data_IF_715927109648
#
_entry.id   IF_715927109648
#
_cell.length_a   1.000
_cell.length_b   1.000
_cell.length_c   1.000
_cell.angle_alpha   90.00
_cell.angle_beta   90.00
_cell.angle_gamma   90.00
#
_symmetry.space_group_name_H-M   'P 1'
#
loop_
_entity.id
_entity.type
_entity.pdbx_description
1 polymer ?
#
# COMPACT_ATOMS: atom_id res chain seq x y z
N UNK A 1 -14.54 -12.07 4.59
CA UNK A 1 -14.34 -13.25 5.05
C UNK A 1 -13.29 -14.05 3.95
N UNK A 2 -12.65 -14.77 3.81
CA UNK A 2 -12.04 -15.41 2.71
C UNK A 2 -11.66 -17.13 3.26
N UNK A 3 -12.70 -17.77 2.44
CA UNK A 3 -12.80 -19.34 2.43
C UNK A 3 -11.71 -19.89 2.06
N UNK A 4 -10.63 -20.87 2.58
CA UNK A 4 -10.18 -21.39 1.80
C UNK A 4 -10.14 -22.71 1.09
N UNK A 5 -11.34 -23.07 1.19
CA UNK A 5 -11.67 -24.18 0.55
C UNK A 5 -12.95 -24.24 0.36
N UNK A 6 -13.93 -24.50 -0.88
CA UNK A 6 -15.19 -24.23 -1.72
C UNK A 6 -16.19 -25.35 -0.88
N UNK A 7 -15.47 -26.12 -0.64
CA UNK A 7 -16.50 -27.10 0.40
C UNK A 7 -16.82 -26.60 1.75
N UNK A 8 -15.83 -25.88 2.02
CA UNK A 8 -15.70 -25.25 3.87
C UNK A 8 -16.91 -23.82 3.60
N UNK A 9 -16.89 -23.52 2.83
CA UNK A 9 -17.72 -21.69 2.26
C UNK A 9 -18.53 -21.88 2.90
N UNK A 10 -19.81 -22.63 3.28
CA UNK A 10 -21.01 -22.39 4.07
C UNK A 10 -21.31 -22.73 5.84
N UNK A 11 -19.97 -23.02 5.86
CA UNK A 11 -19.63 -23.83 7.53
C UNK A 11 -18.82 -22.20 7.55
N UNK A 12 -18.01 -21.87 7.32
CA UNK A 12 -17.80 -20.08 7.06
C UNK A 12 -18.71 -19.38 7.03
N UNK A 13 -19.65 -19.26 6.00
CA UNK A 13 -20.52 -18.40 6.38
C UNK A 13 -21.40 -18.16 7.23
N UNK A 14 -21.85 -19.44 7.91
CA UNK A 14 -23.06 -19.81 8.85
C UNK A 14 -21.87 -19.27 10.36
N UNK A 15 -20.62 -19.30 9.94
CA UNK A 15 -19.90 -19.02 11.83
C UNK A 15 -20.03 -17.27 11.81
N UNK A 16 -20.15 -17.16 10.21
CA UNK A 16 -19.76 -15.57 10.42
C UNK A 16 -21.24 -14.92 10.80
N UNK A 17 -22.48 -15.45 10.56
CA UNK A 17 -23.38 -14.99 10.65
C UNK A 17 -24.33 -15.06 11.68
N UNK A 18 -23.72 -16.34 12.53
CA UNK A 18 -23.87 -16.53 14.03
C UNK A 18 -22.59 -15.22 15.10
N UNK A 19 -21.81 -14.79 14.57
CA UNK A 19 -20.66 -14.00 15.04
C UNK A 19 -21.69 -12.78 14.69
N UNK A 20 -22.21 -12.27 13.72
CA UNK A 20 -22.50 -11.12 13.93
C UNK A 20 -23.94 -11.09 14.23
N UNK A 21 -24.83 -12.26 14.71
CA UNK A 21 -25.79 -11.84 15.43
C UNK A 21 -25.66 -11.77 17.33
N UNK A 22 -24.38 -12.82 17.49
CA UNK A 22 -24.01 -12.61 18.83
C UNK A 22 -23.91 -10.99 19.14
N UNK A 23 -23.26 -10.05 17.95
CA UNK A 23 -23.02 -8.99 18.34
C UNK A 23 -23.63 -7.83 17.60
N UNK A 24 -25.01 -8.14 17.66
CA UNK A 24 -25.99 -7.70 17.11
C UNK A 24 -25.59 -6.58 15.97
N UNK A 25 -24.72 -6.93 14.94
CA UNK A 25 -24.34 -6.20 13.85
C UNK A 25 -25.23 -6.76 12.55
N UNK A 26 -25.30 -5.60 11.67
CA UNK A 26 -26.71 -5.68 10.80
C UNK A 26 -25.59 -5.39 8.94
N UNK A 27 -26.07 -6.58 8.36
CA UNK A 27 -25.27 -5.86 6.83
C UNK A 27 -26.54 -5.46 5.75
N UNK A 28 -25.67 -4.82 5.42
CA UNK A 28 -26.52 -4.35 3.66
C UNK A 28 -26.40 -5.42 2.96
N UNK A 29 -27.43 -5.83 2.77
CA UNK A 29 -27.66 -6.70 1.62
C UNK A 29 -27.30 -6.57 0.50
N UNK A 30 -27.57 -5.09 0.19
CA UNK A 30 -27.27 -4.45 -1.39
C UNK A 30 -26.23 -4.52 -1.88
N UNK A 31 -24.98 -4.48 -0.19
CA UNK A 31 -23.39 -4.60 -0.41
C UNK A 31 -22.95 -5.48 -0.30
N UNK A 32 -24.25 -6.48 -0.09
CA UNK A 32 -23.17 -8.21 0.44
C UNK A 32 -22.64 -8.87 -0.99
N UNK A 33 -21.47 -8.91 -1.42
CA UNK A 33 -21.61 -9.68 -2.83
C UNK A 33 -20.67 -11.53 -2.34
N UNK A 34 -20.84 -12.88 -2.64
CA UNK A 34 -20.54 -14.20 -1.76
C UNK A 34 -19.92 -14.58 -2.86
N UNK A 35 -19.27 -15.68 -3.24
CA UNK A 35 -18.54 -16.64 -4.24
C UNK A 35 -17.66 -15.96 -5.16
N UNK A 36 -17.56 -14.60 -4.77
CA UNK A 36 -16.36 -14.21 -5.77
C UNK A 36 -14.70 -14.86 -5.60
N UNK A 37 -14.28 -14.89 -6.53
CA UNK A 37 -12.89 -15.64 -6.63
C UNK A 37 -11.91 -14.16 -5.99
N UNK A 38 -12.49 -12.88 -5.92
CA UNK A 38 -11.69 -11.38 -5.18
C UNK A 38 -12.67 -10.47 -5.20
N UNK A 39 -12.68 -10.07 -4.11
CA UNK A 39 -13.40 -8.63 -3.69
C UNK A 39 -12.54 -7.62 -2.81
N UNK A 40 -13.37 -6.24 -2.57
CA UNK A 40 -12.87 -5.38 -2.12
C UNK A 40 -13.19 -5.01 -1.17
N UNK A 41 -11.91 -5.27 -0.04
CA UNK A 41 -11.93 -5.18 1.49
C UNK A 41 -11.23 -3.77 1.49
N UNK A 42 -11.75 -3.04 2.43
CA UNK A 42 -11.51 -1.84 2.81
C UNK A 42 -10.17 -0.84 2.05
N UNK A 43 -10.87 -1.11 0.57
CA UNK A 43 -9.89 -0.48 -0.69
C UNK A 43 -9.32 -0.76 -1.55
N UNK A 44 -8.76 -2.03 -1.10
CA UNK A 44 -7.91 -2.81 -1.23
C UNK A 44 -8.53 -4.30 -2.24
N UNK A 45 -8.40 -5.16 -3.19
CA UNK A 45 -8.79 -5.97 -4.16
C UNK A 45 -7.53 -6.77 -3.19
N UNK A 46 -8.81 -7.95 -2.61
CA UNK A 46 -7.97 -9.13 -2.03
C UNK A 46 -8.36 -10.67 -2.74
N UNK A 47 -7.24 -11.30 -3.65
CA UNK A 47 -7.55 -12.50 -3.79
C UNK A 47 -7.01 -13.52 -3.94
N UNK A 48 -6.69 -14.34 -4.40
CA UNK A 48 -5.80 -16.11 -4.07
C UNK A 48 -4.58 -15.12 -4.47
N UNK A 49 -4.11 -14.46 -5.07
CA UNK A 49 -2.60 -13.74 -5.16
C UNK A 49 -2.06 -13.19 -4.11
N UNK A 50 -3.15 -12.43 -3.55
CA UNK A 50 -2.69 -12.13 -2.07
C UNK A 50 -3.93 -10.25 -2.53
N UNK A 51 -2.96 -9.36 -1.98
CA UNK A 51 -3.94 -8.11 -1.88
C UNK A 51 -2.97 -6.73 -2.74
N UNK A 52 -3.74 -6.55 -3.80
CA UNK A 52 -3.54 -5.30 -4.68
C UNK A 52 -4.43 -4.27 -4.84
N UNK A 53 -3.08 -3.05 -5.11
CA UNK A 53 -4.46 -2.04 -5.13
C UNK A 53 -5.37 -1.87 -6.24
N UNK A 54 -6.11 -0.79 -5.29
CA UNK A 54 -7.50 -0.46 -6.09
C UNK A 54 -6.97 0.44 -7.22
N UNK A 55 -7.52 -0.37 -8.73
CA UNK A 55 -7.51 0.19 -9.74
C UNK A 55 -7.87 1.49 -10.07
N UNK A 56 -8.97 1.63 -9.31
CA UNK A 56 -9.64 3.03 -9.29
C UNK A 56 -8.75 4.44 -8.54
N UNK A 57 -8.75 3.85 -7.33
CA UNK A 57 -7.51 4.74 -6.44
C UNK A 57 -6.14 4.98 -7.31
N UNK A 58 -5.68 4.10 -7.78
CA UNK A 58 -4.48 4.37 -8.98
C UNK A 58 -4.54 5.26 -9.62
N UNK A 59 -5.92 4.70 -10.84
CA UNK A 59 -6.36 5.57 -12.37
C UNK A 59 -6.36 7.34 -11.61
N UNK A 60 -7.20 7.48 -10.08
CA UNK A 60 -7.49 8.61 -9.78
C UNK A 60 -5.96 9.62 -9.60
N UNK A 61 -5.16 9.13 -9.32
CA UNK A 61 -4.06 9.79 -9.10
C UNK A 61 -3.23 9.72 -10.41
N UNK A 62 -2.90 8.66 -11.12
CA UNK A 62 -2.31 8.89 -12.89
C UNK A 62 -3.01 9.38 -13.79
N UNK A 63 -4.26 9.60 -13.49
CA UNK A 63 -5.09 10.49 -14.51
C UNK A 63 -4.65 12.06 -13.59
N UNK A 64 -3.86 12.62 -12.57
CA UNK A 64 -4.18 13.49 -12.25
C UNK A 64 -3.30 14.56 -13.21
N UNK A 65 -3.61 15.75 -13.74
CA UNK A 65 -2.80 17.03 -13.96
C UNK A 65 -1.78 17.29 -12.64
N UNK A 66 -0.83 17.97 -13.34
CA UNK A 66 0.09 18.38 -12.43
C UNK A 66 -0.13 19.48 -11.54
N UNK A 67 -0.01 19.55 -10.75
CA UNK A 67 -0.80 20.40 -9.42
C UNK A 67 -0.41 22.40 -9.74
N UNK A 68 -0.90 22.79 -9.48
CA UNK A 68 -0.99 24.50 -9.97
C UNK A 68 -0.83 24.98 -8.36
N UNK A 69 -1.42 24.65 -7.44
CA UNK A 69 -1.75 25.23 -6.10
C UNK A 69 -1.14 24.04 -5.10
N UNK A 70 -1.14 24.49 -3.63
CA UNK A 70 -0.68 24.10 -2.69
C UNK A 70 -1.91 22.87 -1.99
N UNK A 71 -2.93 23.29 -2.30
CA UNK A 71 -3.74 22.17 -1.86
C UNK A 71 -3.90 21.27 -3.40
N UNK A 72 -4.02 21.52 -4.38
CA UNK A 72 -3.57 20.21 -5.80
C UNK A 72 -1.91 19.33 -4.84
N UNK A 73 -1.09 19.57 -4.04
CA UNK A 73 -0.17 19.03 -3.87
C UNK A 73 -0.64 18.47 -1.84
N UNK A 74 -0.87 19.04 -1.52
CA UNK A 74 -1.85 18.39 0.05
C UNK A 74 -2.90 17.13 -0.70
N UNK A 75 -3.52 17.20 -2.06
CA UNK A 75 -4.49 16.25 -2.00
C UNK A 75 -3.71 14.86 -2.95
N UNK A 76 -2.98 15.24 -3.56
CA UNK A 76 -1.76 14.36 -3.88
C UNK A 76 -1.30 13.62 -3.30
N UNK A 77 -0.51 13.98 -1.98
CA UNK A 77 -0.20 13.30 -1.28
C UNK A 77 -0.34 12.97 -0.74
N UNK A 78 -1.72 12.89 -0.09
CA UNK A 78 -2.94 12.26 0.51
C UNK A 78 -3.51 10.67 -0.14
N UNK A 79 -3.49 11.04 -1.58
CA UNK A 79 -3.98 10.18 -2.28
C UNK A 79 -2.94 9.14 -2.03
N UNK A 80 -1.67 9.43 -2.82
CA UNK A 80 -0.45 8.76 -2.16
C UNK A 80 -0.18 7.97 -1.53
N UNK A 81 -0.36 8.76 -0.35
CA UNK A 81 -0.23 8.08 1.22
C UNK A 81 -1.22 6.70 1.37
N UNK A 82 -2.55 7.15 0.90
CA UNK A 82 -3.69 5.88 0.43
C UNK A 82 -2.92 4.83 -0.05
N UNK A 83 -2.06 4.42 -0.35
CA UNK A 83 -1.42 3.19 -1.30
C UNK A 83 0.21 3.30 -0.92
N UNK A 84 0.36 3.79 -0.06
CA UNK A 84 2.09 3.31 0.52
C UNK A 84 2.44 2.40 1.15
N UNK A 85 1.66 1.34 0.82
CA UNK A 85 1.87 -0.22 1.15
C UNK A 85 2.15 -1.14 0.04
N UNK A 86 2.28 0.16 -1.33
CA UNK A 86 3.02 -0.76 -2.63
C UNK A 86 3.86 -0.07 -3.15
N UNK A 87 3.98 0.90 -2.30
CA UNK A 87 5.28 1.98 -2.49
C UNK A 87 6.42 1.70 -2.32
N UNK A 88 7.41 1.01 -2.47
CA UNK A 88 9.06 1.03 -1.96
C UNK A 88 9.11 2.50 -1.44
N UNK A 89 9.71 2.80 -0.74
CA UNK A 89 10.40 3.82 -0.24
C UNK A 89 9.47 5.10 -0.51
N UNK A 90 8.29 5.01 -0.61
CA UNK A 90 7.40 5.84 -0.80
C UNK A 90 7.93 7.66 -0.30
N UNK A 91 7.92 8.27 1.40
CA UNK A 91 8.52 9.14 1.74
C UNK A 91 9.63 10.00 1.63
N UNK A 92 10.68 8.56 1.38
CA UNK A 92 11.94 9.45 0.57
C UNK A 92 11.92 10.21 -0.76
N UNK A 93 10.79 9.28 -1.30
CA UNK A 93 10.28 9.78 -2.71
C UNK A 93 9.62 11.02 -2.75
N UNK A 94 8.53 11.03 -1.48
CA UNK A 94 7.78 11.97 -1.66
C UNK A 94 8.40 13.27 -1.35
N UNK A 95 9.75 13.41 -0.29
CA UNK A 95 9.97 14.54 -0.21
C UNK A 95 9.93 16.04 -0.73
N UNK A 96 10.34 15.89 -1.80
CA UNK A 96 10.30 17.02 -2.52
C UNK A 96 8.87 17.22 -2.86
N UNK A 97 7.47 16.72 -2.86
CA UNK A 97 6.23 16.69 -2.81
C UNK A 97 5.69 17.46 -1.59
N UNK A 98 6.59 16.82 -0.38
CA UNK A 98 6.14 17.50 1.40
C UNK A 98 7.33 18.85 0.98
N UNK A 99 7.58 19.19 0.63
CA UNK A 99 8.72 20.31 0.57
C UNK A 99 7.68 20.97 -0.05
N UNK A 100 6.99 21.36 -1.28
CA UNK A 100 6.12 22.06 -1.74
C UNK A 100 4.81 22.29 -0.82
N UNK A 101 4.51 21.53 0.16
CA UNK A 101 2.93 21.96 1.48
C UNK A 101 4.47 22.93 1.94
N UNK A 102 5.27 23.31 2.30
CA UNK A 102 5.44 24.49 3.18
C UNK A 102 5.01 25.36 2.54
N UNK A 103 4.34 26.48 3.37
CA UNK A 103 3.94 27.83 3.27
C UNK A 103 4.70 28.81 3.01
N UNK A 104 5.21 29.13 1.56
CA UNK A 104 5.72 29.94 0.90
C UNK A 104 4.37 31.27 0.39
N UNK A 105 5.25 32.52 0.17
CA UNK A 105 4.22 33.23 -0.25
C UNK A 105 3.76 33.22 -2.00
N UNK A 106 4.70 32.48 -2.73
CA UNK A 106 4.24 32.36 -4.32
C UNK A 106 4.77 30.71 -4.57
N UNK A 107 3.18 30.02 -4.82
CA UNK A 107 3.57 28.65 -5.32
C UNK A 107 4.48 28.05 -6.42
N UNK A 108 6.05 27.60 -6.54
CA UNK A 108 6.33 27.51 -7.55
C UNK A 108 6.69 25.64 -7.61
N UNK A 109 6.38 25.32 -8.71
CA UNK A 109 6.22 24.19 -9.22
C UNK A 109 7.91 23.25 -9.41
N UNK A 110 8.42 22.94 -8.29
CA UNK A 110 10.11 22.40 -9.13
C UNK A 110 10.33 21.60 -9.84
N UNK A 111 11.59 21.22 -10.35
CA UNK A 111 11.58 20.25 -11.18
C UNK A 111 11.68 18.65 -10.46
N UNK A 112 12.18 19.13 -9.20
CA UNK A 112 12.58 17.56 -8.12
C UNK A 112 11.15 17.56 -7.85
N UNK A 113 9.87 18.54 -7.47
CA UNK A 113 8.65 17.87 -7.18
C UNK A 113 8.10 17.62 -8.79
N UNK A 114 8.64 17.67 -9.53
CA UNK A 114 7.91 16.98 -11.04
C UNK A 114 8.42 15.27 -10.98
N UNK A 115 10.00 15.66 -10.69
CA UNK A 115 10.29 13.98 -11.00
C UNK A 115 10.13 13.58 -9.86
N UNK A 116 9.47 13.73 -9.11
CA UNK A 116 8.74 12.83 -7.66
C UNK A 116 7.65 12.34 -8.05
N UNK A 117 6.56 13.24 -8.71
CA UNK A 117 5.27 12.84 -9.18
C UNK A 117 5.15 12.10 -10.24
N UNK A 118 6.39 12.08 -11.26
CA UNK A 118 6.29 11.29 -12.01
C UNK A 118 7.12 9.99 -11.87
N UNK A 119 8.03 9.57 -10.94
CA UNK A 119 7.95 8.17 -10.85
C UNK A 119 7.03 8.00 -9.74
N UNK A 120 6.48 8.44 -8.87
CA UNK A 120 5.22 7.95 -7.93
C UNK A 120 4.35 7.29 -9.13
N UNK A 121 3.86 8.19 -10.28
CA UNK A 121 2.87 7.74 -11.34
C UNK A 121 3.54 6.18 -12.14
N UNK A 122 4.77 6.13 -11.87
CA UNK A 122 5.27 5.26 -12.88
C UNK A 122 5.42 3.83 -11.97
N UNK A 123 5.65 3.86 -11.03
CA UNK A 123 5.26 3.39 -9.84
C UNK A 123 3.82 2.58 -9.59
N UNK A 124 2.76 3.23 -9.50
CA UNK A 124 1.27 3.17 -9.97
C UNK A 124 0.81 2.02 -10.88
N UNK A 125 1.42 2.67 -12.29
CA UNK A 125 1.43 2.35 -13.20
C UNK A 125 1.41 0.85 -12.99
N UNK A 126 2.50 -0.17 -12.45
CA UNK A 126 2.28 -1.55 -12.14
C UNK A 126 2.56 -2.24 -10.46
N UNK A 127 1.41 -1.49 -9.71
CA UNK A 127 1.77 -1.91 -8.75
C UNK A 127 2.29 -3.11 -8.11
N UNK A 128 2.86 -3.55 -7.16
CA UNK A 128 3.54 -4.98 -6.69
C UNK A 128 1.60 -5.67 -6.20
N UNK A 129 1.46 -6.62 -6.65
CA UNK A 129 0.95 -8.13 -5.72
C UNK A 129 1.53 -8.14 -4.19
N UNK A 130 0.61 -7.52 -3.21
CA UNK A 130 1.60 -7.99 -1.77
C UNK A 130 1.13 -9.30 -1.55
N UNK A 131 1.94 -10.22 -1.35
CA UNK A 131 1.42 -11.55 -0.64
C UNK A 131 0.78 -11.91 0.52
N UNK A 132 0.05 -12.60 0.41
CA UNK A 132 -0.21 -12.98 2.12
C UNK A 132 0.70 -14.23 2.43
N UNK A 133 1.06 -13.86 3.72
CA UNK A 133 2.26 -15.08 4.19
C UNK A 133 1.30 -16.35 4.55
N UNK A 134 2.05 -17.46 4.80
CA UNK A 134 1.26 -18.94 4.65
C UNK A 134 2.25 -19.08 6.26
N UNK A 135 1.25 -19.60 6.51
CA UNK A 135 1.45 -19.82 8.08
C UNK A 135 3.10 -20.74 8.70
N UNK A 136 3.44 -20.54 9.50
CA UNK A 136 4.82 -20.37 9.38
C UNK A 136 5.62 -20.42 8.39
N UNK A 137 5.57 -19.83 7.61
CA UNK A 137 6.34 -18.84 6.12
C UNK A 137 7.46 -18.24 6.92
N UNK A 138 8.94 -18.37 6.54
CA UNK A 138 9.53 -17.32 6.90
C UNK A 138 9.48 -16.18 6.21
N UNK A 139 9.69 -14.53 7.09
CA UNK A 139 9.25 -13.37 6.73
C UNK A 139 10.61 -12.80 6.84
N UNK A 140 11.35 -12.34 5.67
CA UNK A 140 12.66 -11.42 5.66
C UNK A 140 12.02 -9.73 5.59
N UNK A 141 12.92 -9.44 6.27
CA UNK A 141 12.99 -7.76 6.47
C UNK A 141 14.32 -7.39 6.55
N UNK A 142 13.97 -6.40 5.24
CA UNK A 142 14.89 -5.37 4.90
C UNK A 142 14.88 -4.01 5.53
N UNK A 143 15.33 -3.14 5.79
CA UNK A 143 15.26 -1.93 6.60
C UNK A 143 16.87 -1.56 5.69
N UNK A 144 16.53 -0.56 5.52
CA UNK A 144 17.16 0.88 4.72
C UNK A 144 17.16 2.56 5.71
N UNK A 145 18.05 2.47 6.27
CA UNK A 145 18.07 4.53 6.42
C UNK A 145 18.74 4.61 5.75
N UNK A 146 18.80 6.17 5.94
CA UNK A 146 19.89 7.76 5.56
C UNK A 146 19.06 8.58 6.69
N UNK A 147 19.78 9.57 6.35
CA UNK A 147 19.76 10.59 7.13
C UNK A 147 18.53 11.86 7.15
N UNK A 148 17.39 11.05 6.02
CA UNK A 148 16.15 11.85 5.75
C UNK A 148 14.78 11.04 6.39
N UNK A 149 15.25 9.15 5.69
CA UNK A 149 14.13 8.62 5.75
C UNK A 149 14.64 7.10 6.86
N UNK A 150 13.50 6.29 6.78
CA UNK A 150 13.95 4.63 6.83
C UNK A 150 12.80 4.54 6.31
N UNK A 151 13.05 3.37 5.78
CA UNK A 151 11.87 2.72 4.84
C UNK A 151 12.53 1.18 5.10
N UNK A 152 11.43 0.32 5.14
CA UNK A 152 11.24 -1.45 5.06
C UNK A 152 10.19 -1.96 4.23
N UNK A 153 11.01 -3.18 4.01
CA UNK A 153 10.22 -4.05 3.35
C UNK A 153 9.81 -5.34 3.59
N UNK A 154 8.74 -6.11 4.06
CA UNK A 154 8.64 -7.43 4.76
C UNK A 154 8.33 -8.37 3.24
N UNK A 155 9.38 -9.54 3.18
CA UNK A 155 9.20 -10.14 1.84
C UNK A 155 8.91 -11.59 2.17
N UNK A 156 8.56 -12.29 1.51
CA UNK A 156 8.56 -14.02 1.56
C UNK A 156 9.62 -14.66 0.39
N UNK A 157 10.42 -15.79 0.38
CA UNK A 157 10.59 -16.44 -0.74
C UNK A 157 9.97 -17.78 -0.87
N UNK A 158 9.63 -17.33 -1.84
CA UNK A 158 9.21 -18.47 -2.53
C UNK A 158 9.68 -19.38 -3.97
N UNK A 159 9.71 -20.57 -4.21
CA UNK A 159 9.95 -21.50 -5.37
C UNK A 159 8.89 -21.68 -6.11
N UNK A 160 9.01 -20.82 -7.62
CA UNK A 160 7.93 -21.05 -8.54
C UNK A 160 8.21 -21.79 -9.68
N UNK A 161 7.38 -22.37 -10.44
CA UNK A 161 7.69 -23.22 -11.50
C UNK A 161 8.41 -21.86 -12.54
N UNK A 162 9.18 -23.18 -12.63
CA UNK A 162 10.25 -22.40 -14.21
C UNK A 162 11.19 -21.56 -13.44
N UNK A 163 11.56 -21.02 -12.29
CA UNK A 163 12.51 -20.16 -12.22
C UNK A 163 13.35 -21.22 -11.53
N UNK A 164 14.82 -21.06 -11.79
CA UNK A 164 15.73 -21.51 -10.91
C UNK A 164 16.05 -21.29 -9.48
N UNK A 165 15.45 -19.90 -9.26
CA UNK A 165 15.90 -19.07 -7.55
C UNK A 165 14.26 -18.85 -7.12
N UNK A 166 14.66 -19.20 -5.92
CA UNK A 166 13.32 -18.58 -4.99
C UNK A 166 13.04 -16.91 -5.45
N UNK A 167 11.53 -16.53 -5.80
CA UNK A 167 11.37 -15.84 -5.84
C UNK A 167 10.71 -14.61 -4.90
N UNK A 168 11.67 -13.64 -4.54
CA UNK A 168 11.43 -12.66 -3.50
C UNK A 168 9.57 -12.18 -3.55
N UNK A 169 8.78 -12.05 -2.87
CA UNK A 169 6.95 -11.37 -3.16
C UNK A 169 7.09 -10.51 -1.78
N UNK A 170 6.78 -9.31 -2.26
CA UNK A 170 6.48 -8.26 -1.02
C UNK A 170 5.56 -8.66 -0.46
N UNK A 171 5.50 -8.86 0.93
CA UNK A 171 4.19 -8.50 1.57
C UNK A 171 3.95 -7.38 2.51
N UNK A 172 4.68 -5.92 2.79
CA UNK A 172 4.44 -5.66 3.07
C UNK A 172 5.78 -3.96 2.68
N UNK A 173 5.38 -3.05 2.65
CA UNK A 173 6.25 -2.11 2.12
C UNK A 173 5.74 -0.99 3.45
N UNK A 174 7.03 -0.30 4.46
CA UNK A 174 6.77 1.10 5.15
C UNK A 174 7.88 2.49 5.00
N UNK A 175 7.58 3.10 5.31
CA UNK A 175 8.47 4.22 5.47
C UNK A 175 7.92 5.48 6.31
N UNK A 176 9.14 6.04 6.61
CA UNK A 176 8.98 7.59 7.37
C UNK A 176 10.16 8.29 7.01
N UNK A 177 9.47 10.15 6.85
CA UNK A 177 10.48 10.66 6.75
C UNK A 177 10.95 11.25 8.43
N UNK A 178 12.38 11.07 8.39
CA UNK A 178 12.49 11.41 9.82
C UNK A 178 12.45 13.07 9.97
N UNK A 179 11.95 13.58 11.58
CA UNK A 179 11.85 14.86 11.96
C UNK A 179 13.43 15.03 12.20
N UNK A 180 13.87 16.38 12.49
CA UNK A 180 14.57 16.72 12.61
C UNK A 180 15.14 16.18 14.10
N UNK A 181 14.47 16.34 15.21
CA UNK A 181 14.97 15.24 16.62
C UNK A 181 15.68 13.91 15.75
N UNK A 182 14.75 13.25 14.80
CA UNK A 182 15.16 12.04 14.84
C UNK A 182 16.94 11.81 14.24
N UNK A 183 16.98 12.54 13.01
CA UNK A 183 17.87 12.83 12.16
C UNK A 183 19.29 13.19 12.81
N UNK A 184 18.88 13.27 14.43
CA UNK A 184 20.31 13.73 15.22
C UNK A 184 20.32 12.62 15.93
N UNK A 185 19.98 11.40 16.11
CA UNK A 185 20.13 10.07 16.82
C UNK A 185 21.30 9.55 15.72
N UNK A 186 22.05 8.75 16.34
CA UNK A 186 23.55 8.05 16.12
C UNK A 186 22.80 7.11 15.18
N UNK A 187 23.23 6.10 14.48
CA UNK A 187 22.69 5.53 13.47
C UNK A 187 23.42 3.75 14.12
N UNK A 188 23.70 3.90 15.06
CA UNK A 188 23.49 2.57 16.21
C UNK A 188 22.04 2.94 17.29
N UNK A 189 21.83 3.52 17.17
CA UNK A 189 20.34 3.91 17.82
C UNK A 189 18.99 3.54 16.82
#
# INVERSE_FOLDING_TARGET
MKSRKKETLLEDLKETFDNLRVYKMMLNQAKCVFGLPAGKLLGFLVSNRGIEANLEKVKAITSLAKPACINDVQHLAGRIAALSQFISRLDEKAIPLYQMMKKTDDFVWSDAANAAFEDSNRQLIGPPVLAAPIDKEPLLLYVASNTRAVSVAIVVERKEAGKEYPVQRPVYYDSEVLIESKQRYPHWQ
#
